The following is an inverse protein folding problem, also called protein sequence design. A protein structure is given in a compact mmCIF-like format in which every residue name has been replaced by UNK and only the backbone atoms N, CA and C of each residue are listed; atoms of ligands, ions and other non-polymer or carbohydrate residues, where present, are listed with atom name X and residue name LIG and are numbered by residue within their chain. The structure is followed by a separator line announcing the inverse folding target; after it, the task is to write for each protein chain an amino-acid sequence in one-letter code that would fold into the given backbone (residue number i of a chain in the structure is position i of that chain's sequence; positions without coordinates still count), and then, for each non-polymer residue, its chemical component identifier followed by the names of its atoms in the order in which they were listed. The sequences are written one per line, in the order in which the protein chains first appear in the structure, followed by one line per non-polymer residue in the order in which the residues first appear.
data_IF_450764429376
#
_entry.id   IF_450764429376
#
_cell.length_a   1.000
_cell.length_b   1.000
_cell.length_c   1.000
_cell.angle_alpha   90.00
_cell.angle_beta   90.00
_cell.angle_gamma   90.00
#
_symmetry.space_group_name_H-M   'P 1'
#
loop_
_entity.id
_entity.type
_entity.pdbx_description
1 polymer ?
#
# COMPACT_ATOMS: atom_id res chain seq x y z
N UNK A 1 -18.82 -1.57 15.13
CA UNK A 1 -17.68 -1.12 14.37
C UNK A 1 -16.76 -2.83 14.08
N UNK A 2 -16.47 -2.68 13.14
CA UNK A 2 -15.51 -4.02 12.25
C UNK A 2 -14.09 -3.48 12.78
N UNK A 3 -13.07 -4.01 13.44
CA UNK A 3 -11.77 -4.26 13.87
C UNK A 3 -11.12 -5.59 13.95
N UNK A 4 -10.81 -5.78 12.45
CA UNK A 4 -10.14 -7.14 12.46
C UNK A 4 -9.14 -7.18 11.11
N UNK A 5 -8.66 -8.47 11.56
CA UNK A 5 -7.09 -8.67 10.55
C UNK A 5 -8.31 -9.57 9.60
N UNK A 6 -7.44 -9.06 7.92
CA UNK A 6 -8.36 -10.35 6.49
C UNK A 6 -7.09 -10.54 6.13
N UNK A 7 -7.25 -11.82 5.55
CA UNK A 7 -6.69 -12.28 4.71
C UNK A 7 -7.00 -12.61 3.06
N UNK A 8 -5.93 -12.47 1.79
CA UNK A 8 -6.92 -13.00 0.88
C UNK A 8 -5.48 -13.93 0.35
N UNK A 9 -5.92 -15.04 -0.39
CA UNK A 9 -5.06 -15.87 -0.67
C UNK A 9 -4.78 -15.96 -2.36
N UNK A 10 -3.79 -16.03 -2.83
CA UNK A 10 -3.08 -15.85 -3.94
C UNK A 10 -3.03 -16.99 -4.41
N UNK A 11 -3.70 -17.21 -6.18
CA UNK A 11 -2.82 -18.39 -6.75
C UNK A 11 -1.70 -19.24 -6.49
N UNK A 12 -0.54 -18.46 -6.66
CA UNK A 12 0.44 -18.53 -6.29
C UNK A 12 0.89 -19.16 -5.00
N UNK A 13 0.18 -19.40 -4.18
CA UNK A 13 0.17 -19.87 -2.61
C UNK A 13 0.33 -18.39 -1.94
N UNK A 14 0.74 -17.26 -2.35
CA UNK A 14 1.11 -16.14 -1.63
C UNK A 14 -0.23 -15.33 -0.63
N UNK A 15 -0.06 -14.72 0.67
CA UNK A 15 -1.02 -14.92 1.52
C UNK A 15 -0.79 -13.10 1.70
N UNK A 16 -2.08 -12.36 1.04
CA UNK A 16 -2.12 -10.86 1.67
C UNK A 16 -2.68 -10.62 2.73
N UNK A 17 -2.18 -9.79 4.23
CA UNK A 17 -2.78 -9.49 4.86
C UNK A 17 -2.99 -7.89 5.44
N UNK A 18 -4.41 -7.70 5.47
CA UNK A 18 -4.84 -6.10 6.16
C UNK A 18 -5.52 -6.01 7.51
N UNK A 19 -5.16 -4.81 7.62
CA UNK A 19 -6.08 -4.22 8.85
C UNK A 19 -7.59 -3.89 8.23
N UNK A 20 -8.93 -4.87 8.76
CA UNK A 20 -10.38 -3.98 8.08
C UNK A 20 -10.83 -2.93 9.20
N UNK A 21 -11.42 -1.86 9.27
CA UNK A 21 -12.09 -1.20 10.01
C UNK A 21 -13.23 -0.49 9.13
N UNK A 22 -14.48 -0.61 10.12
CA UNK A 22 -15.69 0.33 9.66
C UNK A 22 -17.00 -0.16 10.31
N UNK A 23 -18.17 -0.43 9.52
CA UNK A 23 -19.05 -0.88 10.27
C UNK A 23 -19.70 -1.86 9.70
N UNK A 24 -20.40 -2.54 10.29
CA UNK A 24 -21.14 -3.76 10.04
C UNK A 24 -21.59 -3.71 8.34
N UNK A 25 -22.32 -2.46 8.34
CA UNK A 25 -23.17 -2.14 7.28
C UNK A 25 -22.61 -0.89 6.62
N UNK A 26 -21.37 -1.29 5.92
CA UNK A 26 -20.71 0.22 5.13
C UNK A 26 -21.28 0.62 4.06
N UNK A 27 -21.00 1.77 3.75
CA UNK A 27 -21.92 3.38 1.83
C UNK A 27 -20.95 2.09 0.77
N UNK A 28 -19.65 1.60 1.21
CA UNK A 28 -18.74 1.44 0.21
C UNK A 28 -17.33 0.96 1.20
N UNK A 29 -16.07 0.28 0.18
CA UNK A 29 -14.95 0.19 0.61
C UNK A 29 -14.15 0.98 0.29
N UNK A 30 -12.77 1.09 0.82
CA UNK A 30 -11.87 1.95 0.48
C UNK A 30 -10.39 0.86 0.85
N UNK A 31 -9.72 1.00 -0.12
CA UNK A 31 -8.39 -0.14 -0.46
C UNK A 31 -7.54 0.60 -0.49
N UNK A 32 -6.43 0.75 1.04
CA UNK A 32 -5.49 1.10 1.01
C UNK A 32 -4.15 0.64 0.84
N UNK A 33 -3.72 1.14 -0.30
CA UNK A 33 -2.33 0.50 -0.58
C UNK A 33 -0.84 1.55 0.18
N UNK A 34 -0.35 1.50 0.70
CA UNK A 34 1.21 2.28 1.01
C UNK A 34 2.12 2.29 0.23
N UNK A 35 3.22 2.77 0.36
CA UNK A 35 4.32 3.15 -0.51
C UNK A 35 5.28 1.94 -0.01
N UNK A 36 6.63 1.83 -0.88
CA UNK A 36 7.61 0.70 -0.57
C UNK A 36 8.09 0.99 0.58
N UNK A 37 8.67 -0.25 1.71
CA UNK A 37 8.90 -0.10 2.38
C UNK A 37 8.15 0.33 3.63
N UNK A 38 7.00 0.93 3.62
CA UNK A 38 5.88 0.84 4.62
C UNK A 38 5.42 -0.65 4.83
N UNK A 39 4.31 -0.43 5.69
CA UNK A 39 2.83 -1.33 5.90
C UNK A 39 2.03 -0.70 6.21
N UNK A 40 0.77 -1.38 6.12
CA UNK A 40 -0.67 -1.36 6.35
C UNK A 40 -0.42 0.27 7.56
N UNK A 41 0.29 -0.37 8.75
CA UNK A 41 0.23 1.03 9.50
C UNK A 41 0.37 2.29 9.38
N UNK A 42 1.22 2.72 7.84
CA UNK A 42 0.89 4.25 7.52
C UNK A 42 -0.72 4.59 7.66
N UNK A 43 -1.01 4.04 7.17
CA UNK A 43 -2.76 4.19 7.63
C UNK A 43 -3.53 4.40 8.47
N UNK A 44 -3.17 3.84 9.47
CA UNK A 44 -4.00 3.83 10.84
C UNK A 44 -5.00 4.66 11.22
N UNK A 45 -4.61 6.17 10.90
CA UNK A 45 -5.42 7.32 10.98
C UNK A 45 -6.20 7.47 10.06
N UNK A 46 -5.84 7.45 8.78
CA UNK A 46 -7.09 7.64 7.90
C UNK A 46 -7.80 6.60 7.90
N UNK A 47 -7.58 5.34 7.90
CA UNK A 47 -8.38 3.94 8.12
C UNK A 47 -9.65 4.23 9.30
N UNK A 48 -9.15 4.72 10.16
CA UNK A 48 -9.91 4.81 11.74
C UNK A 48 -10.74 6.54 11.07
N UNK A 49 -10.35 7.12 10.44
CA UNK A 49 -11.08 8.30 9.62
C UNK A 49 -12.50 7.79 8.71
N UNK A 50 -11.90 6.88 8.20
CA UNK A 50 -12.64 6.43 7.29
C UNK A 50 -14.38 5.48 7.78
N UNK A 51 -14.06 4.68 8.65
CA UNK A 51 -14.62 4.05 9.47
C UNK A 51 -15.46 4.75 10.25
N UNK A 52 -15.22 5.88 10.70
CA UNK A 52 -15.95 7.20 11.43
C UNK A 52 -17.40 7.42 10.74
N UNK A 53 -16.34 7.67 9.18
CA UNK A 53 -17.47 8.58 7.90
C UNK A 53 -18.48 7.57 7.16
N UNK A 54 -18.28 5.97 7.97
CA UNK A 54 -19.26 5.22 7.43
C UNK A 54 -18.91 4.40 6.65
N UNK A 55 -17.80 4.19 5.74
CA UNK A 55 -16.97 3.18 4.96
C UNK A 55 -16.06 2.23 5.82
N UNK A 56 -15.92 1.02 4.98
CA UNK A 56 -14.92 0.00 4.90
C UNK A 56 -14.13 0.22 4.62
N UNK A 57 -12.85 0.60 5.53
CA UNK A 57 -11.13 0.90 5.18
C UNK A 57 -10.87 -0.47 5.58
N UNK A 58 -9.88 -0.47 4.31
CA UNK A 58 -9.29 -2.01 4.43
C UNK A 58 -7.43 -1.44 4.10
N UNK A 59 -6.77 -1.65 4.93
CA UNK A 59 -5.35 -1.21 5.07
C UNK A 59 -4.12 -2.31 4.83
N UNK A 60 -3.69 -2.67 3.64
CA UNK A 60 -3.88 -3.78 3.08
C UNK A 60 -2.20 -3.52 3.35
N UNK A 61 -1.34 -4.72 3.87
CA UNK A 61 0.27 -4.78 3.62
C UNK A 61 0.14 -5.86 1.79
N UNK A 62 0.95 -4.51 0.96
CA UNK A 62 1.62 -4.54 0.02
C UNK A 62 2.48 -6.76 0.09
N UNK A 63 2.38 -7.46 -1.23
CA UNK A 63 3.23 -8.62 -1.14
C UNK A 63 4.37 -8.36 -1.00
N UNK A 64 5.38 -8.82 -0.15
CA UNK A 64 6.40 -8.72 0.65
C UNK A 64 7.00 -7.43 1.41
N UNK A 65 5.79 -7.17 1.96
CA UNK A 65 5.33 -6.08 2.95
C UNK A 65 4.82 -6.60 4.38
N UNK A 66 5.19 -5.73 5.57
CA UNK A 66 4.55 -6.31 7.08
C UNK A 66 3.66 -7.68 7.27
N UNK A 67 2.95 -8.27 7.14
CA UNK A 67 2.51 -9.18 7.69
C UNK A 67 2.25 -10.48 6.17
N UNK A 68 1.87 -9.81 5.42
CA UNK A 68 2.25 -10.35 4.08
C UNK A 68 3.23 -11.09 3.39
N UNK A 69 2.55 -12.17 3.06
CA UNK A 69 4.21 -13.03 2.39
C UNK A 69 4.97 -12.33 1.65
N UNK A 70 6.07 -13.43 1.29
CA UNK A 70 7.35 -12.73 0.56
C UNK A 70 6.82 -13.56 -1.00
N UNK A 71 6.90 -13.13 -1.83
CA UNK A 71 6.78 -13.87 -2.94
C UNK A 71 7.43 -14.99 -3.71
N UNK A 72 6.28 -16.40 -3.43
CA UNK A 72 7.15 -17.26 -3.68
C UNK A 72 8.46 -17.48 -5.28
N UNK A 73 8.02 -17.20 -5.83
CA UNK A 73 8.09 -16.87 -7.75
C UNK A 73 8.96 -15.47 -7.65
N UNK A 74 9.21 -14.71 -6.64
CA UNK A 74 10.14 -13.32 -6.66
C UNK A 74 9.82 -12.22 -7.72
N UNK A 75 7.74 -12.19 -7.79
CA UNK A 75 7.32 -12.02 -9.06
C UNK A 75 7.02 -10.33 -8.02
N UNK A 76 7.68 -9.14 -7.90
CA UNK A 76 7.22 -8.03 -7.69
C UNK A 76 7.55 -6.58 -8.92
N UNK A 77 6.71 -7.21 -9.59
CA UNK A 77 6.58 -6.42 -11.07
C UNK A 77 5.46 -5.36 -10.29
N UNK A 78 5.60 -4.34 -10.97
CA UNK A 78 3.72 -3.35 -11.13
C UNK A 78 2.50 -3.99 -10.94
N UNK A 79 2.44 -5.03 -12.47
CA UNK A 79 1.61 -5.71 -12.64
C UNK A 79 1.18 -6.73 -11.69
N UNK A 80 1.85 -7.66 -10.91
CA UNK A 80 1.78 -8.49 -9.61
C UNK A 80 1.07 -7.76 -8.79
N UNK A 81 1.74 -6.58 -8.18
CA UNK A 81 1.00 -5.52 -7.05
C UNK A 81 -0.63 -4.84 -7.27
N UNK A 82 -0.21 -4.54 -8.93
CA UNK A 82 -1.81 -4.02 -9.32
C UNK A 82 -3.12 -5.39 -8.98
N UNK A 83 -2.47 -6.48 -9.75
CA UNK A 83 -3.60 -7.57 -9.76
C UNK A 83 -3.85 -8.49 -8.14
N UNK A 84 -2.87 -7.81 -7.33
CA UNK A 84 -3.31 -7.95 -5.94
C UNK A 84 -4.24 -7.22 -5.52
N UNK A 85 -3.84 -5.75 -5.96
CA UNK A 85 -5.09 -4.99 -5.69
C UNK A 85 -6.38 -5.40 -6.34
N UNK A 86 -6.66 -5.70 -7.91
CA UNK A 86 -7.73 -6.51 -8.06
C UNK A 86 -8.81 -7.10 -7.45
N UNK A 87 -7.84 -8.03 -7.25
CA UNK A 87 -8.42 -9.72 -6.22
C UNK A 87 -8.64 -9.09 -4.85
N UNK A 88 -7.96 -8.61 -4.49
CA UNK A 88 -8.57 -7.98 -3.09
C UNK A 88 -10.14 -6.96 -2.95
N UNK A 89 -10.41 -5.64 -4.24
CA UNK A 89 -11.01 -5.03 -4.45
C UNK A 89 -12.49 -5.59 -4.88
N UNK A 90 -12.38 -6.94 -5.60
CA UNK A 90 -13.54 -7.77 -6.11
C UNK A 90 -14.12 -8.41 -4.93
N UNK A 91 -13.33 -8.87 -3.54
CA UNK A 91 -14.15 -9.23 -2.53
C UNK A 91 -14.82 -7.96 -1.72
N UNK A 92 -14.70 -7.31 -1.92
CA UNK A 92 -15.06 -6.21 -1.51
C UNK A 92 -16.33 -5.50 -1.39
N UNK A 93 -17.27 -4.80 -0.31
CA UNK A 93 -18.57 -4.32 -0.78
C UNK A 93 -17.99 -2.96 -1.71
N UNK A 94 -19.36 -2.65 -2.20
CA UNK A 94 -19.12 -1.86 -3.74
C UNK A 94 -20.39 -0.59 -3.11
N UNK A 95 -19.60 0.55 -3.20
CA UNK A 95 -18.63 0.91 -4.37
C UNK A 95 -16.96 0.74 -3.65
N UNK A 96 -16.16 0.42 -4.36
CA UNK A 96 -14.76 0.44 -4.13
C UNK A 96 -14.11 1.50 -4.47
N UNK A 97 -13.38 2.16 -3.43
CA UNK A 97 -12.50 2.86 -3.42
C UNK A 97 -11.23 2.78 -3.69
N UNK A 98 -9.98 2.99 -4.40
CA UNK A 98 -8.41 3.13 -3.91
C UNK A 98 -7.90 4.20 -3.23
N UNK A 99 -7.24 4.36 -2.49
CA UNK A 99 -5.71 5.23 -2.32
C UNK A 99 -4.86 4.23 -2.09
N UNK A 100 -3.86 4.85 -3.09
CA UNK A 100 -2.43 4.33 -3.04
C UNK A 100 -1.64 5.70 -3.50
N UNK A 101 -0.22 5.18 -2.62
CA UNK A 101 0.90 5.90 -2.01
C UNK A 101 2.35 5.22 -2.70
N UNK A 102 2.80 5.94 -3.67
CA UNK A 102 4.02 5.77 -4.27
C UNK A 102 3.77 4.68 -5.23
N UNK A 103 4.68 3.37 -4.42
CA UNK A 103 4.35 1.78 -4.88
C UNK A 103 2.75 1.75 -5.34
N UNK A 104 1.92 1.80 -4.02
CA UNK A 104 0.47 1.24 -3.88
C UNK A 104 -0.32 2.41 -5.26
N UNK A 105 0.24 3.75 -5.03
CA UNK A 105 -0.24 4.87 -6.31
C UNK A 105 -0.30 3.76 -7.49
N UNK A 106 1.44 3.63 -7.88
CA UNK A 106 1.33 2.85 -8.86
C UNK A 106 0.85 1.49 -9.66
N UNK A 107 0.67 0.84 -8.95
CA UNK A 107 -0.40 -0.32 -8.96
C UNK A 107 -1.96 -0.07 -8.84
N UNK A 108 -2.41 0.82 -8.05
CA UNK A 108 -3.45 1.33 -8.43
C UNK A 108 -3.57 2.06 -9.84
N UNK A 109 -2.81 2.80 -10.57
CA UNK A 109 -3.34 3.41 -11.80
C UNK A 109 -2.89 1.90 -12.55
N UNK A 110 -1.79 1.43 -12.70
CA UNK A 110 -2.33 0.21 -13.33
C UNK A 110 -3.16 -0.70 -13.79
N UNK A 111 -4.10 -0.94 -12.48
CA UNK A 111 -5.19 -1.48 -12.27
C UNK A 111 -6.15 -1.08 -12.73
N UNK A 112 -6.08 0.19 -12.66
CA UNK A 112 -7.53 0.73 -12.77
C UNK A 112 -7.70 1.59 -14.77
N UNK A 113 -6.07 1.98 -14.98
CA UNK A 113 -6.03 2.69 -16.13
C UNK A 113 -5.76 1.57 -16.95
N UNK A 114 -5.20 0.12 -16.62
CA UNK A 114 -4.83 -0.81 -17.89
C UNK A 114 -5.56 -2.14 -17.82
N UNK A 115 -5.00 -2.49 -16.42
CA UNK A 115 -5.15 -4.15 -16.39
C UNK A 115 -6.85 -4.29 -16.31
N UNK A 116 -7.72 -4.10 -15.46
CA UNK A 116 -9.23 -3.86 -15.11
C UNK A 116 -9.43 -2.50 -15.14
N UNK A 117 -10.44 -1.74 -15.62
CA UNK A 117 -10.77 -1.08 -15.78
C UNK A 117 -11.83 -0.98 -15.21
N UNK A 118 -12.90 0.00 -14.70
CA UNK A 118 -14.34 0.37 -13.58
C UNK A 118 -13.91 -0.97 -12.21
N UNK A 119 -12.55 -1.49 -11.72
CA UNK A 119 -12.71 -1.97 -10.41
C UNK A 119 -12.56 -0.85 -9.27
N UNK A 120 -12.31 -0.02 -9.54
CA UNK A 120 -12.53 1.31 -8.50
C UNK A 120 -13.88 2.04 -9.01
N UNK A 121 -14.42 2.95 -8.22
CA UNK A 121 -16.02 3.62 -8.45
C UNK A 121 -14.52 4.94 -8.59
N UNK A 122 -13.85 5.14 -8.13
CA UNK A 122 -12.80 6.38 -7.81
C UNK A 122 -11.28 6.11 -7.02
N UNK A 123 -10.32 6.79 -7.59
CA UNK A 123 -8.56 6.22 -6.94
C UNK A 123 -8.11 8.19 -6.77
N UNK A 124 -7.85 7.45 -6.03
CA UNK A 124 -6.78 8.73 -4.95
C UNK A 124 -5.18 8.30 -5.03
N UNK A 125 -4.34 9.20 -5.60
CA UNK A 125 -2.54 9.12 -5.08
C UNK A 125 -2.32 10.08 -4.52
N UNK A 126 -1.66 9.42 -3.98
CA UNK A 126 -0.54 10.49 -2.96
C UNK A 126 0.66 9.99 -2.90
N UNK A 127 1.57 11.34 -3.39
CA UNK A 127 2.80 11.16 -3.54
C UNK A 127 3.26 10.78 -5.09
N UNK A 128 2.22 10.53 -5.96
CA UNK A 128 2.94 9.66 -7.22
C UNK A 128 1.76 10.53 -8.16
N UNK A 129 3.03 10.52 -9.32
CA UNK A 129 2.56 10.69 -10.47
C UNK A 129 2.62 9.70 -11.53
N UNK A 130 1.63 9.91 -12.95
CA UNK A 130 1.77 8.85 -14.02
C UNK A 130 3.46 8.85 -14.55
N UNK A 131 3.96 9.79 -14.61
CA UNK A 131 5.42 10.24 -14.96
C UNK A 131 5.99 10.93 -13.80
N UNK A 132 7.10 9.38 -13.54
CA UNK A 132 8.13 9.53 -12.51
C UNK A 132 9.38 10.72 -13.13
N UNK A 133 10.06 11.18 -12.25
CA UNK A 133 11.08 11.37 -12.31
C UNK A 133 12.36 10.82 -12.09
N UNK A 134 13.06 10.41 -13.13
CA UNK A 134 14.11 9.65 -13.09
C UNK A 134 15.20 9.64 -11.90
N UNK A 135 15.72 11.01 -11.70
CA UNK A 135 16.61 11.52 -10.65
C UNK A 135 16.05 11.16 -9.38
N UNK A 136 14.84 11.71 -9.07
CA UNK A 136 13.91 11.80 -7.91
C UNK A 136 13.80 9.53 -7.56
N UNK A 137 13.25 9.19 -8.61
CA UNK A 137 13.08 7.74 -8.13
C UNK A 137 14.30 7.41 -7.78
N UNK A 138 15.73 7.25 -8.33
CA UNK A 138 17.09 7.19 -8.06
C UNK A 138 17.62 7.57 -6.88
N UNK A 139 17.29 8.91 -6.26
CA UNK A 139 17.42 9.39 -5.12
C UNK A 139 16.73 8.27 -3.92
N UNK A 140 15.80 8.13 -3.51
CA UNK A 140 14.64 7.49 -2.96
C UNK A 140 15.27 5.73 -3.44
N UNK A 141 15.77 5.26 -4.16
CA UNK A 141 16.11 3.89 -4.65
C UNK A 141 17.67 4.18 -3.97
N UNK A 142 18.54 4.80 -4.27
CA UNK A 142 19.71 5.02 -3.49
C UNK A 142 19.75 5.03 -1.90
N UNK A 143 19.12 5.72 -1.37
CA UNK A 143 18.56 6.09 0.10
C UNK A 143 18.30 4.74 0.64
N UNK A 144 17.50 3.72 0.10
CA UNK A 144 16.77 2.69 0.56
C UNK A 144 17.94 1.54 0.72
N UNK A 145 18.80 1.60 -0.76
CA UNK A 145 19.83 0.57 -0.81
C UNK A 145 21.00 0.79 0.14
N UNK A 146 21.33 2.00 0.63
CA UNK A 146 22.53 2.15 1.30
C UNK A 146 22.91 1.72 2.50
N UNK A 147 21.39 1.44 3.36
CA UNK A 147 21.68 0.47 4.28
C UNK A 147 21.18 -0.83 4.48
N UNK A 148 20.55 -1.56 3.57
CA UNK A 148 19.84 -2.97 3.14
C UNK A 148 21.18 -3.85 3.46
N UNK A 149 22.15 -3.78 3.61
CA UNK A 149 23.05 -4.83 3.62
C UNK A 149 23.14 -5.01 5.27
N UNK A 150 23.37 -3.99 6.00
CA UNK A 150 24.25 -3.37 7.14
C UNK A 150 22.96 -3.45 8.26
N UNK A 151 21.68 -2.77 7.74
CA UNK A 151 20.74 -2.28 8.86
C UNK A 151 21.44 -0.98 9.36
N UNK A 152 21.05 -0.66 10.68
CA UNK A 152 21.16 0.07 11.65
C UNK A 152 21.54 -0.41 13.03
N UNK A 153 22.57 0.10 13.57
CA UNK A 153 22.95 -0.88 15.00
C UNK A 153 22.21 -0.24 16.17
N UNK A 154 21.81 0.84 15.85
CA UNK A 154 20.86 1.79 16.79
C UNK A 154 19.46 2.31 16.06
N UNK A 155 18.85 2.70 16.66
CA UNK A 155 17.57 3.56 16.02
C UNK A 155 17.44 4.96 15.56
N UNK A 156 19.25 5.58 16.40
CA UNK A 156 18.93 6.90 16.26
C UNK A 156 20.04 6.91 14.96
N UNK A 157 21.08 6.14 14.96
CA UNK A 157 21.13 5.80 13.56
C UNK A 157 20.39 6.08 12.32
N UNK A 158 19.47 5.06 12.73
CA UNK A 158 18.19 5.51 11.14
C UNK A 158 17.79 6.95 11.11
N UNK A 159 17.55 7.27 12.75
CA UNK A 159 16.99 8.70 12.70
C UNK A 159 17.31 9.71 12.48
N UNK A 160 19.26 9.44 12.02
CA UNK A 160 20.07 10.69 11.99
C UNK A 160 20.28 10.44 9.90
N UNK A 161 20.08 9.27 9.82
CA UNK A 161 20.10 8.75 8.32
C UNK A 161 18.71 9.47 7.55
N UNK A 162 17.54 9.24 8.31
CA UNK A 162 16.31 10.13 7.68
C UNK A 162 16.08 11.82 7.51
N UNK A 163 17.13 11.99 8.51
CA UNK A 163 16.87 13.72 9.07
C UNK A 163 17.64 14.17 7.90
N UNK A 164 19.52 13.55 7.81
CA UNK A 164 20.19 13.85 6.59
C UNK A 164 19.24 13.68 4.74
N UNK A 165 18.85 12.76 4.52
CA UNK A 165 17.93 12.85 3.48
C UNK A 165 17.13 13.60 3.31
N UNK A 166 16.34 14.05 4.49
CA UNK A 166 15.09 15.00 4.30
C UNK A 166 15.31 16.12 5.21
N UNK A 167 15.94 17.27 5.27
CA UNK A 167 16.45 17.91 6.20
C UNK A 167 15.60 18.91 6.24
N UNK A 168 14.35 19.12 5.66
CA UNK A 168 12.74 20.04 6.07
C UNK A 168 12.37 19.69 6.36
N UNK A 169 12.16 18.33 6.70
CA UNK A 169 11.33 17.56 7.24
C UNK A 169 11.84 17.91 9.04
N UNK A 170 10.94 18.60 9.69
CA UNK A 170 11.05 18.70 11.23
C UNK A 170 9.58 17.89 12.02
#
# INVERSE_FOLDING_TARGET
MISEHRSWHRPNGLVLRAQVEGPAQPKGSVLLAHGGGQTRYAWGGTAKALAAAGWLAVALDLRGHGDSDWCPDQDYSNEAFATDLVAVAETLPQPCMAVGASLGGMATMLAEGELTPGTFSGVIFVDVTPRLEAEGVAGIVGFMRANMAEGFAELEDAAEAIEAYLPQRR
#
